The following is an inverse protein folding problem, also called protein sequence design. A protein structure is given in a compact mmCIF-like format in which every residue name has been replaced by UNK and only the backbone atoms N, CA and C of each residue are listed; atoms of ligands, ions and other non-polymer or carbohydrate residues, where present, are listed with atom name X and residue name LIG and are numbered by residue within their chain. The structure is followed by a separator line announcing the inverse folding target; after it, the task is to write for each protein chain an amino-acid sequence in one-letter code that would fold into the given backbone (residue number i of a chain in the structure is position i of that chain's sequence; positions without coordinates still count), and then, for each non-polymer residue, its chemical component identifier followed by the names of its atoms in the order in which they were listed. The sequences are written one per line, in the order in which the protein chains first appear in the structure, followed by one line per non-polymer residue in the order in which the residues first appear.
data_IF_759579164793
#
_entry.id   IF_759579164793
#
_cell.length_a   1.000
_cell.length_b   1.000
_cell.length_c   1.000
_cell.angle_alpha   90.00
_cell.angle_beta   90.00
_cell.angle_gamma   90.00
#
_symmetry.space_group_name_H-M   'P 1'
#
loop_
_entity.id
_entity.type
_entity.pdbx_description
1 polymer ?
#
# COMPACT_ATOMS: atom_id res chain seq x y z
N UNK A 1 -15.19 -26.29 18.08
CA UNK A 1 -15.29 -25.97 17.14
C UNK A 1 -14.47 -25.79 15.39
N UNK A 2 -15.38 -26.53 15.06
CA UNK A 2 -14.43 -26.13 13.43
C UNK A 2 -13.80 -24.66 12.98
N UNK A 3 -12.82 -24.78 13.27
CA UNK A 3 -11.88 -23.38 12.77
C UNK A 3 -11.73 -23.35 11.43
N UNK A 4 -12.30 -22.88 10.11
CA UNK A 4 -12.44 -22.01 9.52
C UNK A 4 -11.05 -21.50 9.09
N UNK A 5 -10.20 -22.55 7.88
CA UNK A 5 -8.77 -22.53 7.68
C UNK A 5 -8.57 -21.13 6.91
N UNK A 6 -9.59 -20.57 6.38
CA UNK A 6 -9.81 -18.79 5.86
C UNK A 6 -9.77 -17.88 6.93
N UNK A 7 -8.67 -17.39 7.54
CA UNK A 7 -8.65 -16.31 8.13
C UNK A 7 -9.65 -15.46 7.90
N UNK A 8 -9.78 -13.74 8.24
CA UNK A 8 -10.70 -12.67 8.03
C UNK A 8 -10.36 -12.47 6.78
N UNK A 9 -10.99 -12.36 5.61
CA UNK A 9 -10.73 -11.66 4.15
C UNK A 9 -10.53 -10.06 3.90
N UNK A 10 -9.69 -9.79 3.29
CA UNK A 10 -9.41 -8.48 3.46
C UNK A 10 -10.18 -7.57 2.87
N UNK A 11 -10.63 -6.46 3.45
CA UNK A 11 -11.63 -5.59 3.00
C UNK A 11 -11.00 -5.20 2.12
N UNK A 12 -11.66 -5.37 0.78
CA UNK A 12 -11.40 -4.14 -0.76
C UNK A 12 -12.50 -2.99 0.02
N UNK A 13 -11.37 -1.60 0.23
CA UNK A 13 -12.43 -0.50 0.55
C UNK A 13 -12.11 0.14 -0.45
N UNK A 14 -13.14 1.11 -1.03
CA UNK A 14 -13.10 2.08 -1.79
C UNK A 14 -13.30 3.47 -1.12
N UNK A 15 -12.40 4.46 -1.36
CA UNK A 15 -12.34 6.12 -0.67
C UNK A 15 -12.79 6.91 -1.20
N UNK A 16 -13.50 7.89 -1.22
CA UNK A 16 -14.04 9.06 -1.72
C UNK A 16 -12.66 10.25 -0.86
N UNK A 17 -12.34 10.87 -1.79
CA UNK A 17 -11.24 11.92 -2.27
C UNK A 17 -12.28 13.04 -2.36
N UNK A 18 -12.00 14.03 -2.14
CA UNK A 18 -12.10 15.48 -2.73
C UNK A 18 -11.15 16.32 -2.91
N UNK A 19 -10.43 16.69 -4.07
CA UNK A 19 -9.36 17.85 -5.02
C UNK A 19 -9.70 19.05 -5.37
N UNK A 20 -8.93 19.92 -5.31
CA UNK A 20 -9.50 21.17 -5.81
C UNK A 20 -8.14 20.89 -6.68
N UNK A 21 -8.18 22.02 -8.38
CA UNK A 21 -7.82 21.74 -9.49
C UNK A 21 -8.00 23.07 -10.15
N UNK A 22 -6.56 23.58 -10.64
CA UNK A 22 -6.84 24.86 -11.35
C UNK A 22 -7.38 24.22 -12.79
N UNK A 23 -8.42 25.32 -13.22
CA UNK A 23 -9.68 25.76 -14.00
C UNK A 23 -8.65 24.85 -15.37
N UNK A 24 -7.82 25.26 -15.79
CA UNK A 24 -7.07 25.05 -17.25
C UNK A 24 -6.84 23.20 -16.94
N UNK A 25 -6.49 22.68 -15.41
CA UNK A 25 -5.76 21.14 -15.91
C UNK A 25 -7.26 20.85 -15.56
N UNK A 26 -8.26 20.90 -15.63
CA UNK A 26 -9.83 20.24 -15.77
C UNK A 26 -10.30 19.67 -16.77
N UNK A 27 -10.19 21.18 -17.98
CA UNK A 27 -9.98 21.13 -19.42
C UNK A 27 -9.28 20.29 -20.20
N UNK A 28 -7.69 20.13 -19.72
CA UNK A 28 -7.31 19.19 -20.49
C UNK A 28 -7.70 17.54 -19.65
N UNK A 29 -7.98 17.67 -18.78
CA UNK A 29 -8.10 16.10 -18.22
C UNK A 29 -9.55 15.82 -19.23
N UNK A 30 -10.56 16.87 -19.08
CA UNK A 30 -11.68 16.53 -19.76
C UNK A 30 -11.62 16.20 -21.38
N UNK A 31 -10.45 16.76 -22.03
CA UNK A 31 -10.24 16.92 -23.38
C UNK A 31 -9.93 15.49 -23.41
N UNK A 32 -8.47 14.64 -22.53
CA UNK A 32 -7.84 13.72 -22.68
C UNK A 32 -8.85 12.38 -22.79
N UNK A 33 -9.94 12.74 -21.52
CA UNK A 33 -10.89 11.63 -21.29
C UNK A 33 -11.68 11.63 -22.37
N UNK A 34 -12.25 12.57 -23.52
CA UNK A 34 -13.32 12.53 -24.79
C UNK A 34 -12.21 11.68 -25.89
N UNK A 35 -10.90 12.04 -25.72
CA UNK A 35 -10.38 11.67 -26.38
C UNK A 35 -9.84 9.73 -26.69
N UNK A 36 -9.82 9.98 -25.20
CA UNK A 36 -9.91 8.05 -24.83
C UNK A 36 -10.81 7.67 -25.10
N UNK A 37 -11.75 8.23 -25.04
CA UNK A 37 -13.75 7.63 -24.87
C UNK A 37 -13.80 7.52 -26.60
N UNK A 38 -12.74 7.97 -27.62
CA UNK A 38 -13.18 7.65 -28.95
C UNK A 38 -12.53 6.36 -29.78
N UNK A 39 -11.26 6.43 -28.67
CA UNK A 39 -10.34 4.73 -29.31
C UNK A 39 -10.76 3.89 -28.26
N UNK A 40 -11.48 4.00 -27.39
CA UNK A 40 -12.07 3.12 -26.34
C UNK A 40 -13.24 3.11 -26.15
N UNK A 41 -13.52 2.55 -24.72
CA UNK A 41 -15.22 2.74 -24.22
C UNK A 41 -15.08 4.12 -23.76
N UNK A 42 -16.26 4.81 -23.63
CA UNK A 42 -16.94 6.07 -23.22
C UNK A 42 -16.25 6.22 -21.29
N UNK A 43 -15.31 7.15 -20.80
CA UNK A 43 -15.48 7.34 -19.82
C UNK A 43 -15.07 8.65 -19.27
N UNK A 44 -15.27 9.19 -18.50
CA UNK A 44 -15.44 10.31 -17.43
C UNK A 44 -14.40 10.32 -17.21
N UNK A 45 -13.68 12.09 -17.06
CA UNK A 45 -12.86 12.15 -16.21
C UNK A 45 -12.60 11.52 -14.76
N UNK A 46 -13.41 11.67 -13.68
CA UNK A 46 -13.51 11.06 -12.58
C UNK A 46 -13.28 9.80 -12.20
N UNK A 47 -13.34 9.17 -13.12
CA UNK A 47 -13.16 7.61 -13.14
C UNK A 47 -11.83 7.00 -14.05
N UNK A 48 -11.19 8.41 -14.57
CA UNK A 48 -9.78 7.84 -15.74
C UNK A 48 -9.04 8.18 -14.45
N UNK A 49 -9.63 9.34 -13.79
CA UNK A 49 -7.98 9.83 -13.13
C UNK A 49 -7.60 8.66 -11.94
N UNK A 50 -8.07 8.01 -11.20
CA UNK A 50 -8.11 6.66 -10.59
C UNK A 50 -6.66 6.27 -11.02
N UNK A 51 -6.78 5.75 -12.13
CA UNK A 51 -5.97 5.19 -12.99
C UNK A 51 -4.60 5.50 -13.29
N UNK A 52 -4.83 7.07 -13.99
CA UNK A 52 -3.67 7.39 -14.37
C UNK A 52 -2.74 7.59 -13.04
N UNK A 53 -3.01 7.98 -11.79
CA UNK A 53 -2.45 8.21 -10.57
C UNK A 53 -1.91 6.65 -10.15
N UNK A 54 -2.47 5.96 -10.32
CA UNK A 54 -1.83 4.74 -10.03
C UNK A 54 -1.12 4.36 -11.10
N UNK A 55 -0.82 4.27 -11.92
CA UNK A 55 0.20 3.90 -13.18
C UNK A 55 1.09 5.14 -12.96
N UNK A 56 0.87 6.33 -12.59
CA UNK A 56 1.77 7.65 -12.11
C UNK A 56 2.95 6.95 -10.89
N UNK A 57 2.08 6.41 -9.84
CA UNK A 57 2.74 6.59 -8.65
C UNK A 57 3.60 5.38 -8.56
N UNK A 58 3.27 4.28 -9.48
CA UNK A 58 3.72 2.74 -9.62
C UNK A 58 4.98 3.16 -10.46
N UNK A 59 4.49 3.80 -11.48
CA UNK A 59 5.88 4.49 -12.62
C UNK A 59 6.85 5.34 -11.85
N UNK A 60 6.67 6.30 -10.62
CA UNK A 60 7.76 6.82 -10.11
C UNK A 60 8.86 6.12 -9.23
N UNK A 61 10.38 5.84 -10.06
CA UNK A 61 11.02 5.48 -9.51
C UNK A 61 11.90 5.80 -7.81
N UNK A 62 11.90 7.69 -7.86
CA UNK A 62 12.03 7.80 -7.07
C UNK A 62 11.35 7.66 -5.60
N UNK A 63 10.19 7.78 -5.79
CA UNK A 63 9.27 7.09 -4.51
C UNK A 63 9.51 5.68 -4.22
N UNK A 64 8.88 4.60 -5.36
CA UNK A 64 9.50 3.19 -5.03
C UNK A 64 10.77 2.86 -4.44
N UNK A 65 12.12 3.70 -4.62
CA UNK A 65 13.43 3.70 -3.74
C UNK A 65 13.55 4.03 -2.35
N UNK A 66 12.66 5.13 -2.33
CA UNK A 66 12.20 5.40 -0.94
C UNK A 66 11.03 4.32 -0.24
N UNK A 67 10.38 4.07 -0.76
CA UNK A 67 9.01 3.20 -0.02
C UNK A 67 9.62 1.79 0.50
N UNK A 68 10.49 1.29 -0.43
CA UNK A 68 11.57 0.13 -0.84
C UNK A 68 12.72 0.10 0.59
N UNK A 69 13.13 1.49 1.07
CA UNK A 69 14.31 1.31 2.34
C UNK A 69 13.37 1.41 3.06
N UNK A 70 12.11 2.70 3.23
CA UNK A 70 11.56 2.54 4.39
C UNK A 70 10.93 1.00 4.90
N UNK A 71 10.57 -0.09 3.85
CA UNK A 71 9.99 -1.08 4.04
C UNK A 71 11.19 -1.78 4.93
N UNK A 72 12.49 -2.20 4.33
CA UNK A 72 13.61 -2.85 5.59
C UNK A 72 14.12 -2.06 6.54
N UNK A 73 13.58 -0.48 6.87
CA UNK A 73 14.17 -0.16 7.97
C UNK A 73 12.76 -0.64 9.39
N UNK A 74 11.89 -0.62 8.63
CA UNK A 74 10.74 -1.45 9.32
C UNK A 74 11.01 -2.82 9.99
N UNK A 75 11.33 -3.25 9.17
CA UNK A 75 11.58 -5.16 8.72
C UNK A 75 13.12 -5.21 9.92
N UNK A 76 13.65 -4.32 9.92
CA UNK A 76 14.92 -4.34 10.79
C UNK A 76 14.97 -3.66 12.07
N UNK A 77 13.85 -3.04 12.49
CA UNK A 77 13.30 -2.80 13.80
C UNK A 77 12.42 -3.20 14.50
N UNK A 78 12.27 -4.50 14.14
CA UNK A 78 11.33 -5.54 14.92
C UNK A 78 12.22 -6.46 15.94
N UNK A 79 12.27 -5.94 17.18
CA UNK A 79 12.51 -6.87 18.00
C UNK A 79 13.12 -8.28 18.04
N UNK A 80 14.01 -9.28 17.81
CA UNK A 80 13.57 -10.79 17.77
C UNK A 80 13.17 -11.02 19.07
N UNK A 81 11.76 -11.82 19.00
CA UNK A 81 11.10 -12.63 19.79
C UNK A 81 12.23 -12.76 20.82
N UNK A 82 12.03 -12.81 22.18
CA UNK A 82 13.17 -13.12 23.06
C UNK A 82 12.48 -14.86 23.64
N UNK A 83 13.54 -15.63 23.00
CA UNK A 83 13.59 -17.05 23.17
C UNK A 83 14.17 -16.64 24.88
N UNK A 84 12.63 -17.05 25.87
CA UNK A 84 13.10 -17.29 27.30
C UNK A 84 12.88 -18.45 27.56
N UNK A 85 14.04 -19.40 27.25
CA UNK A 85 14.05 -21.01 27.65
C UNK A 85 15.80 -20.85 28.09
N UNK A 86 15.67 -21.80 29.22
CA UNK A 86 16.67 -21.89 30.19
C UNK A 86 18.34 -20.69 30.60
N UNK A 87 17.88 -20.55 31.67
CA UNK A 87 19.01 -20.80 32.83
C UNK A 87 18.67 -21.20 34.04
N UNK A 88 18.39 -22.50 34.60
CA UNK A 88 18.19 -22.75 35.65
C UNK A 88 19.04 -24.13 36.10
N UNK A 89 19.57 -23.88 37.34
CA UNK A 89 20.65 -24.77 38.29
C UNK A 89 21.45 -25.44 37.99
N UNK A 90 22.61 -24.47 38.60
CA UNK A 90 23.46 -26.07 39.44
C UNK A 90 24.36 -24.85 40.71
N UNK A 91 23.68 -24.70 41.33
CA UNK A 91 24.85 -24.34 42.83
C UNK A 91 24.61 -25.37 43.73
N UNK A 92 25.42 -26.82 43.45
CA UNK A 92 25.54 -27.69 44.86
C UNK A 92 26.73 -27.02 45.31
N UNK A 93 26.72 -26.58 46.70
CA UNK A 93 27.20 -26.91 47.77
C UNK A 93 28.51 -27.51 48.01
N UNK A 94 29.67 -26.93 48.63
CA UNK A 94 30.78 -27.39 49.15
C UNK A 94 30.68 -28.40 50.30
N UNK A 95 31.02 -29.49 50.62
CA UNK A 95 31.73 -30.48 51.47
C UNK A 95 33.29 -30.63 51.88
#
# INVERSE_FOLDING_TARGET
MPDLKLGRLPKVGVVRMTIILPEPLKEELDQYAAEHSRLYEPVDTAALIPHMLEVFVRSDRGWRSRKAKAGRARQRGAPPASDTARSGAEDDRSA
#
